data_IF_467847696196
#
_entry.id   IF_467847696196
#
_cell.length_a   1.000
_cell.length_b   1.000
_cell.length_c   1.000
_cell.angle_alpha   90.00
_cell.angle_beta   90.00
_cell.angle_gamma   90.00
#
_symmetry.space_group_name_H-M   'P 1'
#
loop_
_entity.id
_entity.type
_entity.pdbx_description
1 polymer ?
#
# COMPACT_ATOMS: atom_id res chain seq x y z
N UNK A 1 -1.67 -17.14 -20.36
CA UNK A 1 -0.97 -17.30 -18.73
C UNK A 1 -0.97 -16.13 -18.18
N UNK A 2 -1.68 -16.51 -16.90
CA UNK A 2 -1.77 -15.26 -15.38
C UNK A 2 -0.93 -14.98 -15.22
N UNK A 3 -0.90 -13.41 -15.20
CA UNK A 3 0.74 -12.56 -14.42
C UNK A 3 1.08 -13.14 -13.04
N UNK A 4 2.12 -13.62 -12.90
CA UNK A 4 2.79 -14.24 -11.82
C UNK A 4 3.06 -13.69 -10.71
N UNK A 5 2.20 -13.69 -9.65
CA UNK A 5 2.86 -12.78 -8.23
C UNK A 5 4.49 -12.36 -7.58
N UNK A 6 4.68 -11.66 -8.11
CA UNK A 6 5.86 -11.26 -7.46
C UNK A 6 5.78 -10.22 -6.36
N UNK A 7 6.45 -10.01 -5.52
CA UNK A 7 6.50 -9.00 -3.55
C UNK A 7 7.89 -8.70 -3.98
N UNK A 8 8.11 -7.50 -3.54
CA UNK A 8 9.25 -7.08 -3.17
C UNK A 8 9.12 -5.93 -2.22
N UNK A 9 9.95 -5.91 -1.66
CA UNK A 9 10.16 -4.63 -0.38
C UNK A 9 11.72 -4.02 -0.37
N UNK A 10 11.77 -2.45 0.28
CA UNK A 10 12.60 -2.13 0.58
C UNK A 10 12.37 -1.30 1.52
N UNK A 11 13.89 -0.87 2.72
CA UNK A 11 13.40 -0.02 3.41
C UNK A 11 13.99 1.63 2.36
N UNK A 12 13.31 2.67 3.22
CA UNK A 12 13.53 3.75 2.39
C UNK A 12 14.54 4.60 3.51
N UNK A 13 14.17 4.48 4.55
CA UNK A 13 14.84 5.38 5.62
C UNK A 13 14.12 4.22 7.18
N UNK A 14 14.73 5.42 8.21
CA UNK A 14 14.02 4.11 9.42
C UNK A 14 12.41 4.87 10.03
N UNK A 15 12.11 5.45 9.04
CA UNK A 15 10.32 5.59 9.15
C UNK A 15 9.44 4.67 8.41
N UNK A 16 10.01 4.67 6.36
CA UNK A 16 9.17 4.56 5.67
C UNK A 16 10.04 3.18 4.96
N UNK A 17 8.91 2.40 4.72
CA UNK A 17 9.12 1.23 3.61
C UNK A 17 8.37 1.14 2.28
N UNK A 18 8.62 0.66 1.69
CA UNK A 18 8.05 0.57 0.24
C UNK A 18 7.85 -1.23 -0.07
N UNK A 19 6.45 -1.49 -0.41
CA UNK A 19 6.14 -2.70 -0.56
C UNK A 19 5.63 -2.86 -1.93
N UNK A 20 6.38 -3.54 -3.03
CA UNK A 20 6.14 -3.62 -4.42
C UNK A 20 5.39 -4.80 -4.88
N UNK A 21 4.13 -4.90 -5.49
CA UNK A 21 3.61 -6.20 -6.29
C UNK A 21 3.65 -6.02 -7.45
N UNK A 22 3.65 -7.01 -7.55
CA UNK A 22 2.99 -7.23 -9.67
C UNK A 22 2.41 -8.43 -9.79
N UNK A 23 1.60 -8.32 -10.39
CA UNK A 23 0.78 -9.43 -11.03
C UNK A 23 -0.56 -9.90 -10.23
N UNK A 24 -1.00 -10.60 -9.67
CA UNK A 24 -2.58 -10.98 -8.93
C UNK A 24 -2.22 -10.79 -7.80
N UNK A 25 -3.25 -9.87 -7.06
CA UNK A 25 -3.05 -10.04 -5.51
C UNK A 25 -4.49 -10.72 -5.15
N UNK A 26 -4.67 -12.03 -5.08
CA UNK A 26 -5.96 -12.71 -4.69
C UNK A 26 -6.03 -13.70 -3.43
N UNK A 27 -7.13 -14.46 -3.10
CA UNK A 27 -7.24 -14.90 -1.91
C UNK A 27 -5.67 -16.30 -2.06
N UNK A 28 -5.24 -16.58 -3.08
CA UNK A 28 -3.69 -17.09 -2.52
C UNK A 28 -2.63 -16.29 -2.17
N UNK A 29 -2.97 -15.33 -2.65
CA UNK A 29 -1.29 -14.48 -2.86
C UNK A 29 -1.46 -13.53 -1.37
N UNK A 30 -2.44 -13.39 -1.20
CA UNK A 30 -2.71 -12.35 0.18
C UNK A 30 -1.87 -12.59 1.48
N UNK A 31 -1.84 -13.90 1.76
CA UNK A 31 -1.16 -14.53 3.07
C UNK A 31 0.13 -13.75 2.67
N UNK A 32 0.92 -13.69 1.80
CA UNK A 32 2.42 -13.73 1.75
C UNK A 32 2.28 -12.06 1.77
N UNK A 33 1.26 -11.47 0.83
CA UNK A 33 1.30 -9.78 0.61
C UNK A 33 0.72 -9.46 2.15
N UNK A 34 -0.12 -10.44 3.51
CA UNK A 34 -0.16 -9.28 4.50
C UNK A 34 1.15 -9.79 5.31
N UNK A 35 2.19 -10.66 5.05
CA UNK A 35 3.43 -10.89 5.93
C UNK A 35 4.19 -10.00 5.10
N UNK A 36 4.73 -9.88 4.28
CA UNK A 36 5.23 -8.59 3.57
C UNK A 36 4.84 -7.27 4.58
N UNK A 37 3.79 -6.83 4.38
CA UNK A 37 3.31 -5.54 5.03
C UNK A 37 4.11 -5.44 6.66
N UNK A 38 3.11 -6.56 7.08
CA UNK A 38 3.45 -6.86 8.39
C UNK A 38 4.67 -6.67 8.92
N UNK A 39 5.91 -7.14 8.20
CA UNK A 39 7.01 -7.23 8.78
C UNK A 39 7.47 -5.47 9.05
N UNK A 40 7.67 -4.84 8.18
CA UNK A 40 8.13 -3.57 8.43
C UNK A 40 7.40 -2.77 9.74
N UNK A 41 5.80 -3.34 9.53
CA UNK A 41 5.05 -2.82 10.92
C UNK A 41 5.86 -2.97 11.93
N UNK A 42 5.95 -4.34 12.13
CA UNK A 42 5.98 -4.86 13.44
C UNK A 42 7.96 -4.49 13.79
N UNK A 43 8.36 -4.15 13.00
CA UNK A 43 10.08 -3.39 13.46
C UNK A 43 9.76 -2.05 13.44
N UNK A 44 8.76 -1.26 13.19
CA UNK A 44 8.56 -0.48 14.25
C UNK A 44 8.29 1.13 13.18
N UNK A 45 8.27 0.31 11.68
CA UNK A 45 8.10 1.57 10.93
C UNK A 45 6.80 2.60 10.82
N UNK A 46 6.77 3.92 10.94
CA UNK A 46 5.52 4.12 10.77
C UNK A 46 4.80 4.52 9.45
N UNK A 47 5.62 4.91 7.90
CA UNK A 47 5.21 4.81 7.02
C UNK A 47 5.29 3.97 5.72
N UNK A 48 3.81 3.04 5.45
CA UNK A 48 4.18 2.21 4.34
C UNK A 48 4.05 2.84 2.79
N UNK A 49 4.77 2.21 1.78
CA UNK A 49 4.08 2.88 0.77
C UNK A 49 3.88 1.52 0.43
N UNK A 50 2.83 1.52 -0.56
CA UNK A 50 2.48 0.10 -0.84
C UNK A 50 1.79 0.22 -2.31
N UNK A 51 3.27 -0.29 -3.31
CA UNK A 51 3.21 0.15 -4.70
C UNK A 51 2.72 -0.50 -5.57
N UNK A 52 1.16 -0.40 -5.52
CA UNK A 52 0.89 -1.77 -6.54
C UNK A 52 0.84 -1.20 -8.38
N UNK A 53 1.73 -0.34 -8.83
CA UNK A 53 1.57 0.16 -10.27
C UNK A 53 1.66 -1.00 -11.31
N UNK A 54 2.24 -2.27 -10.84
CA UNK A 54 1.95 -3.26 -11.52
C UNK A 54 1.35 -4.40 -11.30
N UNK A 55 0.80 -4.20 -10.60
CA UNK A 55 -0.64 -5.24 -9.59
C UNK A 55 -1.57 -4.98 -10.88
N UNK A 56 -2.04 -5.97 -11.62
CA UNK A 56 -3.06 -6.49 -11.89
C UNK A 56 -4.43 -6.35 -11.95
N UNK A 57 -4.38 -7.21 -10.69
CA UNK A 57 -5.96 -7.91 -10.07
C UNK A 57 -5.79 -7.31 -8.79
N UNK A 58 -6.92 -6.92 -8.02
CA UNK A 58 -7.09 -7.19 -6.25
C UNK A 58 -8.30 -7.57 -6.07
N UNK A 59 -8.56 -8.17 -5.27
CA UNK A 59 -9.83 -8.44 -4.52
C UNK A 59 -10.07 -8.46 -2.82
N UNK A 60 -11.20 -8.81 -2.76
CA UNK A 60 -11.82 -8.37 -1.04
C UNK A 60 -10.61 -8.71 -0.45
N UNK A 61 -9.49 -10.10 -0.57
CA UNK A 61 -8.89 -9.86 0.35
C UNK A 61 -7.88 -9.60 0.21
N UNK A 62 -7.24 -8.61 -1.17
CA UNK A 62 -6.38 -8.07 -1.01
C UNK A 62 -6.59 -6.28 -0.30
N UNK A 63 -7.88 -6.18 -0.40
CA UNK A 63 -8.33 -5.41 0.44
C UNK A 63 -8.31 -5.03 1.73
N UNK A 64 -8.52 -5.92 2.25
CA UNK A 64 -8.31 -6.67 3.64
C UNK A 64 -7.00 -6.32 4.53
N UNK A 65 -6.07 -6.91 3.59
CA UNK A 65 -4.98 -6.63 4.17
C UNK A 65 -4.71 -5.54 4.06
N UNK A 66 -4.84 -4.73 3.24
CA UNK A 66 -4.36 -2.92 3.10
C UNK A 66 -5.11 -1.83 4.60
N UNK A 67 -6.28 -2.86 4.63
CA UNK A 67 -7.02 -1.96 5.82
C UNK A 67 -6.71 -2.64 7.21
N UNK A 68 -6.26 -3.88 7.17
CA UNK A 68 -5.52 -4.21 8.18
C UNK A 68 -4.36 -3.47 8.91
N UNK A 69 -3.36 -3.10 7.82
CA UNK A 69 -2.09 -2.73 7.75
C UNK A 69 -2.96 -1.12 8.12
N UNK A 70 -3.32 -0.34 7.40
CA UNK A 70 -3.61 0.82 7.86
C UNK A 70 -3.97 1.53 8.89
N UNK A 71 -5.06 -0.01 9.61
CA UNK A 71 -5.31 0.29 11.36
C UNK A 71 -4.28 0.46 12.45
N UNK A 72 -3.60 -0.78 11.75
CA UNK A 72 -2.31 -0.79 12.46
C UNK A 72 -1.34 0.49 12.95
N UNK A 73 -1.42 0.59 11.37
CA UNK A 73 -0.12 1.94 11.24
C UNK A 73 -1.18 3.00 11.94
N UNK A 74 -2.42 3.90 11.65
CA UNK A 74 -3.03 4.76 12.07
C UNK A 74 -3.04 4.79 13.60
N UNK A 75 -2.86 3.51 14.49
CA UNK A 75 -3.18 3.32 16.44
C UNK A 75 -1.65 4.29 16.26
N UNK A 76 -0.51 4.86 15.85
CA UNK A 76 0.74 4.49 15.55
C UNK A 76 0.91 5.92 15.50
N UNK A 77 0.24 6.75 14.78
CA UNK A 77 0.58 7.88 13.99
C UNK A 77 0.98 8.04 12.38
N UNK A 78 1.07 6.83 11.99
CA UNK A 78 1.46 6.34 10.91
C UNK A 78 0.71 6.55 9.81
N UNK A 79 1.09 6.12 8.37
CA UNK A 79 0.38 6.42 6.86
C UNK A 79 0.61 5.30 6.17
N UNK A 80 -0.51 5.12 5.52
CA UNK A 80 -0.37 4.00 4.59
C UNK A 80 -0.88 4.84 3.47
N UNK A 81 0.13 4.70 2.11
CA UNK A 81 0.06 5.32 0.61
C UNK A 81 -0.23 4.01 -0.42
N UNK A 82 -1.48 4.06 -1.12
CA UNK A 82 -0.90 3.46 -2.12
C UNK A 82 -0.23 4.00 -3.37
N UNK A 83 0.14 3.02 -3.81
CA UNK A 83 0.87 3.80 -5.66
C UNK A 83 -0.16 3.02 -6.65
N UNK A 84 -0.95 3.38 -7.22
CA UNK A 84 -1.20 3.05 -8.27
C UNK A 84 -1.80 3.97 -9.55
N UNK A 85 -1.76 3.95 -10.75
CA UNK A 85 -1.69 4.61 -12.29
C UNK A 85 -2.65 4.25 -12.53
N UNK A 86 -3.15 2.93 -12.25
CA UNK A 86 -3.70 2.46 -12.98
C UNK A 86 -5.23 2.36 -13.14
N UNK A 87 -6.02 2.80 -14.14
CA UNK A 87 -7.56 3.47 -13.84
C UNK A 87 -8.38 2.31 -13.24
N UNK A 88 -7.99 0.92 -13.70
CA UNK A 88 -9.29 -0.26 -13.07
C UNK A 88 -8.82 -0.53 -11.86
N UNK A 89 -7.72 -0.60 -11.19
CA UNK A 89 -7.22 -0.77 -9.89
C UNK A 89 -7.64 0.50 -8.58
N UNK A 90 -7.31 2.09 -9.79
CA UNK A 90 -7.78 2.91 -8.95
C UNK A 90 -9.25 3.06 -8.60
N UNK A 91 -9.97 2.44 -9.81
CA UNK A 91 -11.70 2.37 -9.75
C UNK A 91 -12.09 1.43 -8.90
N UNK A 92 -11.50 0.49 -8.41
CA UNK A 92 -11.47 -0.53 -7.32
C UNK A 92 -11.78 0.47 -5.96
N UNK A 93 -10.65 0.92 -5.76
CA UNK A 93 -10.92 1.58 -4.77
C UNK A 93 -12.61 2.93 -4.82
N UNK A 94 -12.23 3.65 -5.69
CA UNK A 94 -13.17 4.41 -5.64
C UNK A 94 -14.40 4.16 -5.65
N UNK A 95 -15.04 2.62 -5.92
CA UNK A 95 -16.09 1.92 -6.18
C UNK A 95 -16.12 1.33 -4.60
N UNK A 96 -15.47 1.34 -3.60
CA UNK A 96 -15.12 0.23 -2.46
C UNK A 96 -15.47 1.61 -1.52
N UNK A 97 -15.22 2.93 -1.72
CA UNK A 97 -14.74 4.11 -0.76
C UNK A 97 -13.63 4.15 -0.27
N UNK A 98 -12.79 3.44 -0.17
CA UNK A 98 -11.44 3.28 -0.02
C UNK A 98 -10.66 4.14 -0.48
N UNK A 99 -11.02 5.32 -1.61
CA UNK A 99 -10.10 6.28 -1.94
C UNK A 99 -10.43 7.39 -1.07
N UNK A 100 -11.30 6.95 -0.03
CA UNK A 100 -11.61 7.90 1.00
C UNK A 100 -10.44 7.82 2.71
N UNK A 101 -10.47 6.46 2.43
CA UNK A 101 -9.27 5.77 3.56
C UNK A 101 -7.62 5.89 3.30
N UNK A 102 -7.83 5.54 2.23
CA UNK A 102 -5.91 5.59 1.58
C UNK A 102 -5.60 6.65 0.99
N UNK A 103 -4.60 7.30 1.40
CA UNK A 103 -4.09 8.45 0.25
C UNK A 103 -3.22 7.43 -1.03
N UNK A 104 -4.15 8.16 -1.84
CA UNK A 104 -3.81 7.33 -3.53
C UNK A 104 -2.65 8.04 -4.03
N UNK A 105 -1.30 7.61 -4.87
CA UNK A 105 -0.21 8.40 -5.05
C UNK A 105 -0.16 8.29 -6.35
N UNK A 106 0.18 8.70 -7.91
CA UNK A 106 0.14 8.40 -8.81
C UNK A 106 1.73 7.28 -8.94
N UNK A 107 2.50 7.88 -8.30
CA UNK A 107 3.94 6.76 -8.27
C UNK A 107 4.37 7.18 -6.80
N UNK A 108 5.89 6.39 -7.10
CA UNK A 108 6.67 6.18 -5.59
C UNK A 108 7.37 7.73 -5.40
N UNK A 109 7.50 8.41 -6.21
CA UNK A 109 8.11 9.80 -5.71
C UNK A 109 7.39 10.48 -5.32
N UNK A 110 5.42 10.29 -5.49
CA UNK A 110 4.51 11.54 -5.06
C UNK A 110 4.34 10.85 -3.98
N UNK A 111 4.27 9.60 -3.74
CA UNK A 111 3.95 9.49 -2.70
C UNK A 111 5.02 9.81 -1.19
N UNK A 112 5.99 9.38 -1.52
CA UNK A 112 7.49 9.97 -0.56
C UNK A 112 7.38 11.31 -0.51
N UNK A 113 6.95 12.27 -1.20
CA UNK A 113 6.40 13.55 -0.76
C UNK A 113 5.54 13.83 -0.13
N UNK A 114 4.73 13.35 -0.37
CA UNK A 114 3.27 13.10 0.55
C UNK A 114 3.57 12.57 2.02
N UNK A 115 4.64 11.53 2.16
CA UNK A 115 5.11 10.91 3.49
C UNK A 115 5.87 12.12 4.29
N UNK A 116 6.45 12.81 3.32
CA UNK A 116 7.57 13.51 3.74
C UNK A 116 7.00 15.48 4.12
N UNK A 117 5.82 15.59 3.53
CA UNK A 117 4.68 16.75 3.85
C UNK A 117 3.75 16.55 4.54
N UNK A 118 4.27 16.10 6.13
CA UNK A 118 3.63 15.77 7.16
C UNK A 118 2.25 16.75 7.48
N UNK A 119 1.80 16.45 8.20
CA UNK A 119 0.68 17.55 8.57
C UNK A 119 0.93 18.76 8.18
N UNK A 120 1.86 19.25 8.34
CA UNK A 120 2.60 20.52 7.50
C UNK A 120 1.30 21.00 6.42
N UNK A 121 0.96 19.84 6.17
CA UNK A 121 0.12 20.65 5.34
C UNK A 121 -0.68 20.61 5.69
N UNK A 122 -0.94 20.81 6.41
CA UNK A 122 -2.27 21.37 7.01
C UNK A 122 -2.83 22.47 7.35
N UNK A 123 -2.16 22.54 7.16
CA UNK A 123 -2.20 23.72 7.11
C UNK A 123 -2.38 23.93 7.04
#
# INVERSE_FOLDING_TARGET
MAAEFEISDRKVDDDTHVVSVSGEIDLFTAPEFKQRMSTPIDEGRSNLIVDLSRTTFIDSSSLGVLIGAHRRLKLRGGTLVVVCDDEAIAKTFKITGLDGVFTLAPTIEAALEDDSAPASSTD
#
